data_IF_685502542471
#
_entry.id   IF_685502542471
#
_cell.length_a   1.000
_cell.length_b   1.000
_cell.length_c   1.000
_cell.angle_alpha   90.00
_cell.angle_beta   90.00
_cell.angle_gamma   90.00
#
_symmetry.space_group_name_H-M   'P 1'
#
loop_
_entity.id
_entity.type
_entity.pdbx_description
1 polymer ?
#
# COMPACT_ATOMS: atom_id res chain seq x y z
N UNK A 1 -1.16 -22.77 -13.16
CA UNK A 1 -2.16 -21.94 -13.00
C UNK A 1 -2.08 -20.44 -12.36
N UNK A 2 -3.13 -19.50 -12.93
CA UNK A 2 -2.44 -18.46 -12.36
C UNK A 2 -2.85 -18.06 -10.63
N UNK A 3 -1.78 -17.46 -10.17
CA UNK A 3 -1.94 -17.29 -8.40
C UNK A 3 -1.61 -15.99 -8.06
N UNK A 4 -2.58 -15.14 -7.03
CA UNK A 4 -2.01 -13.76 -6.77
C UNK A 4 -1.79 -13.82 -5.50
N UNK A 5 -0.67 -13.31 -4.80
CA UNK A 5 -0.61 -12.94 -3.74
C UNK A 5 -0.44 -11.33 -3.37
N UNK A 6 -1.89 -10.79 -2.46
CA UNK A 6 -2.33 -9.37 -2.43
C UNK A 6 -1.89 -9.33 -1.05
N UNK A 7 -1.15 -8.47 -0.37
CA UNK A 7 -0.42 -7.60 0.48
C UNK A 7 -1.37 -6.55 0.80
N UNK A 8 -2.47 -6.80 1.64
CA UNK A 8 -3.17 -5.80 2.17
C UNK A 8 -3.98 -5.27 0.96
N UNK A 9 -5.13 -6.21 0.28
CA UNK A 9 -5.86 -5.32 -0.61
C UNK A 9 -6.54 -4.47 -0.08
N UNK A 10 -6.69 -3.12 -0.04
CA UNK A 10 -7.24 -2.15 0.56
C UNK A 10 -9.06 -2.19 0.21
N UNK A 11 -9.52 -3.50 0.35
CA UNK A 11 -10.95 -3.91 0.14
C UNK A 11 -12.40 -3.20 1.47
N UNK A 12 -12.92 -2.39 1.00
CA UNK A 12 -14.13 -1.45 2.00
C UNK A 12 -15.02 -2.46 1.46
N UNK A 13 -15.58 -3.29 2.69
CA UNK A 13 -16.75 -4.16 3.32
C UNK A 13 -18.10 -2.82 2.78
N UNK A 14 -18.68 -3.84 1.95
CA UNK A 14 -20.24 -2.97 1.95
C UNK A 14 -20.23 -2.71 -0.04
N UNK A 15 -21.58 -2.27 -0.46
CA UNK A 15 -21.32 -1.64 -1.89
C UNK A 15 -20.54 -0.63 -1.95
N UNK A 16 -19.77 -0.13 -3.16
CA UNK A 16 -19.94 0.58 -3.76
C UNK A 16 -20.34 2.00 -3.18
N UNK A 17 -19.83 3.34 -2.56
CA UNK A 17 -19.80 4.58 -2.33
C UNK A 17 -19.83 5.26 -3.46
N UNK A 18 -19.74 6.76 -3.26
CA UNK A 18 -19.69 7.59 -4.28
C UNK A 18 -18.16 7.45 -4.53
N UNK A 19 -17.30 8.68 -4.76
CA UNK A 19 -15.90 9.43 -4.75
C UNK A 19 -16.55 10.71 -3.96
N UNK A 20 -15.26 10.45 -2.42
CA UNK A 20 -15.38 11.63 -1.67
C UNK A 20 -13.95 12.14 -1.93
N UNK A 21 -13.98 13.38 -2.09
CA UNK A 21 -12.54 14.43 -2.26
C UNK A 21 -12.06 15.25 -0.97
N UNK A 22 -13.51 14.88 0.09
CA UNK A 22 -13.21 15.01 1.59
C UNK A 22 -12.52 13.82 2.20
N UNK A 23 -12.38 12.75 2.03
CA UNK A 23 -11.88 11.53 2.59
C UNK A 23 -10.43 12.32 3.12
N UNK A 24 -10.67 12.30 4.66
CA UNK A 24 -9.45 12.37 5.15
C UNK A 24 -8.28 12.17 4.66
N UNK A 25 -7.41 10.94 4.05
CA UNK A 25 -6.65 11.13 3.62
C UNK A 25 -5.96 11.65 2.39
N UNK A 26 -7.44 12.05 1.56
CA UNK A 26 -7.24 12.52 0.47
C UNK A 26 -6.46 14.05 0.40
N UNK A 27 -7.65 14.66 1.53
CA UNK A 27 -7.02 15.62 2.07
C UNK A 27 -5.65 16.32 2.73
N UNK A 28 -5.44 15.10 3.20
CA UNK A 28 -4.10 15.28 3.91
C UNK A 28 -2.96 14.57 3.04
N UNK A 29 -3.01 13.87 1.61
CA UNK A 29 -2.60 14.08 0.15
C UNK A 29 -1.90 15.56 -0.16
N UNK A 30 -3.09 16.19 -0.53
CA UNK A 30 -2.95 17.42 -0.89
C UNK A 30 -1.90 18.38 -0.10
N UNK A 31 -1.80 18.45 1.39
CA UNK A 31 -0.83 18.94 2.29
C UNK A 31 0.41 18.93 1.98
N UNK A 32 0.71 17.43 1.33
CA UNK A 32 1.79 16.89 1.93
C UNK A 32 3.28 17.68 0.74
N UNK A 33 4.38 17.56 1.66
CA UNK A 33 5.18 18.19 1.17
C UNK A 33 5.85 17.68 -0.46
N UNK A 34 5.93 18.48 -1.26
CA UNK A 34 6.14 17.63 -3.06
C UNK A 34 7.82 18.07 -3.40
N UNK A 35 8.41 18.82 -2.86
CA UNK A 35 9.63 19.20 -3.20
C UNK A 35 10.83 19.32 -2.58
N UNK A 36 12.27 18.98 -2.68
CA UNK A 36 13.55 19.01 -1.52
C UNK A 36 14.29 19.88 -2.29
N UNK A 37 15.37 19.56 -1.37
CA UNK A 37 16.69 20.80 -2.42
C UNK A 37 17.78 19.57 -2.94
N UNK A 38 17.67 18.20 -2.05
CA UNK A 38 18.02 17.01 -2.64
C UNK A 38 17.37 15.88 -2.39
N UNK A 39 17.48 14.80 -2.97
CA UNK A 39 17.33 13.67 -2.83
C UNK A 39 17.20 12.98 -0.92
N UNK A 40 18.66 13.63 -0.68
CA UNK A 40 19.10 12.73 0.63
C UNK A 40 18.19 13.53 1.88
N UNK A 41 17.57 14.75 1.48
CA UNK A 41 17.09 15.99 2.42
C UNK A 41 15.43 14.91 2.33
N UNK A 42 15.14 14.32 1.43
CA UNK A 42 13.90 13.69 1.51
C UNK A 42 14.08 12.40 2.24
N UNK A 43 14.53 11.70 2.26
CA UNK A 43 15.28 10.37 2.64
C UNK A 43 15.56 10.75 4.44
N UNK A 44 16.37 11.53 4.47
CA UNK A 44 16.13 12.39 6.26
C UNK A 44 14.67 12.54 6.79
N UNK A 45 14.23 13.47 6.13
CA UNK A 45 12.69 13.71 6.50
C UNK A 45 11.87 12.12 6.19
N UNK A 46 11.58 11.20 5.69
CA UNK A 46 10.83 9.99 5.68
C UNK A 46 11.61 9.02 6.76
N UNK A 47 12.75 8.39 6.70
CA UNK A 47 13.59 8.24 7.64
C UNK A 47 13.17 8.75 9.22
N UNK A 48 12.69 9.69 9.29
CA UNK A 48 12.64 10.42 11.08
C UNK A 48 11.54 9.90 11.81
N UNK A 49 10.41 9.58 11.35
CA UNK A 49 8.56 9.32 11.63
C UNK A 49 8.35 8.14 10.61
N UNK A 50 7.74 7.28 11.71
CA UNK A 50 6.42 6.15 10.88
C UNK A 50 5.32 7.02 10.22
N UNK A 51 4.69 6.19 8.63
CA UNK A 51 5.26 5.11 8.79
C UNK A 51 6.72 4.94 7.67
N UNK A 52 7.43 5.87 7.18
CA UNK A 52 8.45 5.36 6.47
C UNK A 52 10.12 5.09 7.46
N UNK A 53 9.88 5.43 8.88
CA UNK A 53 10.77 5.31 9.54
C UNK A 53 10.81 3.47 10.05
N UNK A 54 9.75 2.43 10.18
CA UNK A 54 10.06 1.21 9.76
C UNK A 54 9.94 0.68 8.75
N UNK A 55 10.68 1.00 7.43
CA UNK A 55 10.76 0.52 6.42
C UNK A 55 12.22 -0.38 6.43
N UNK A 56 12.45 -1.20 5.51
CA UNK A 56 13.84 -1.49 5.24
C UNK A 56 14.90 -0.34 4.50
N UNK A 57 16.16 -0.17 5.04
CA UNK A 57 16.81 1.30 4.47
C UNK A 57 16.79 1.11 2.93
N UNK A 58 16.91 0.43 2.59
CA UNK A 58 17.44 -0.21 0.58
C UNK A 58 16.05 0.00 0.16
N UNK A 59 15.11 -0.04 0.54
CA UNK A 59 13.52 -0.34 0.42
C UNK A 59 12.98 1.53 0.43
N UNK A 60 13.62 2.29 1.50
CA UNK A 60 12.84 3.73 1.47
C UNK A 60 14.08 4.50 1.14
N UNK A 61 15.45 3.88 0.31
CA UNK A 61 16.32 4.36 -0.33
C UNK A 61 15.87 4.54 -1.68
N UNK A 62 15.79 2.69 -2.45
CA UNK A 62 14.75 2.89 -3.78
C UNK A 62 13.71 3.75 -3.77
N UNK A 63 12.36 3.93 -2.75
CA UNK A 63 11.60 4.86 -2.99
C UNK A 63 11.82 6.27 -3.25
N UNK A 64 13.14 6.71 -2.59
CA UNK A 64 13.87 8.23 -2.99
C UNK A 64 14.40 8.17 -4.02
N UNK A 65 14.92 6.97 -4.46
CA UNK A 65 15.58 7.33 -5.92
C UNK A 65 14.72 7.35 -7.23
N UNK A 66 13.51 6.55 -7.06
CA UNK A 66 12.93 6.28 -7.75
C UNK A 66 11.53 6.89 -8.10
N UNK A 67 11.15 7.32 -6.51
CA UNK A 67 9.85 8.76 -6.34
C UNK A 67 9.80 10.00 -6.44
N UNK A 68 11.36 10.33 -6.94
CA UNK A 68 11.56 11.68 -7.31
C UNK A 68 12.22 11.87 -8.50
N UNK A 69 11.96 13.46 -9.08
CA UNK A 69 12.59 13.55 -10.16
C UNK A 69 13.27 14.60 -10.27
N UNK A 70 14.10 15.59 -10.97
CA UNK A 70 14.90 16.30 -10.85
C UNK A 70 14.16 17.35 -11.98
N UNK A 71 14.09 19.10 -11.24
CA UNK A 71 13.46 20.11 -11.82
C UNK A 71 14.45 20.58 -13.00
N UNK A 72 14.02 21.56 -13.75
CA UNK A 72 14.78 22.93 -14.67
C UNK A 72 15.25 23.65 -13.47
N UNK A 73 14.86 23.85 -12.62
CA UNK A 73 15.51 24.77 -11.23
C UNK A 73 16.42 23.75 -10.42
N UNK A 74 16.72 22.77 -10.68
CA UNK A 74 17.90 22.28 -9.74
C UNK A 74 17.21 21.25 -8.52
N UNK A 75 16.05 21.82 -8.59
CA UNK A 75 15.09 21.35 -6.87
C UNK A 75 14.45 19.43 -7.41
N UNK A 76 14.38 18.76 -6.64
CA UNK A 76 13.58 17.65 -6.45
C UNK A 76 12.06 17.80 -6.34
N UNK A 77 11.08 16.81 -7.15
CA UNK A 77 10.02 17.02 -6.79
C UNK A 77 9.62 15.20 -6.91
N UNK A 78 8.15 15.13 -6.29
CA UNK A 78 7.59 13.93 -6.17
C UNK A 78 7.32 13.49 -7.81
N UNK A 79 7.66 12.27 -8.64
CA UNK A 79 7.01 12.17 -9.76
C UNK A 79 5.36 11.94 -9.17
N UNK A 80 4.85 11.31 -8.30
CA UNK A 80 3.43 11.55 -7.73
C UNK A 80 2.89 12.80 -7.41
N UNK A 81 2.15 13.54 -7.94
CA UNK A 81 1.51 14.59 -7.51
C UNK A 81 0.84 14.82 -6.39
N UNK A 82 1.23 15.40 -5.35
CA UNK A 82 -0.23 15.45 -4.40
C UNK A 82 -1.53 15.20 -4.24
N UNK A 83 -1.85 15.80 -5.74
CA UNK A 83 -3.09 15.64 -6.48
C UNK A 83 -3.68 14.34 -6.66
N UNK A 84 -2.90 13.65 -7.55
CA UNK A 84 -3.00 12.43 -7.56
C UNK A 84 -3.21 11.26 -6.68
N UNK A 85 -2.07 11.52 -5.69
CA UNK A 85 -2.27 10.87 -4.64
C UNK A 85 -3.82 11.10 -3.96
N UNK A 86 -4.25 12.09 -3.94
CA UNK A 86 -5.46 12.99 -3.45
C UNK A 86 -6.46 11.95 -4.05
N UNK A 87 -6.21 11.81 -5.44
CA UNK A 87 -7.61 11.62 -6.38
C UNK A 87 -7.48 9.96 -5.95
N UNK A 88 -6.38 9.31 -5.54
CA UNK A 88 -6.96 7.76 -5.36
C UNK A 88 -7.22 7.36 -4.33
N UNK A 89 -6.61 8.64 -3.03
CA UNK A 89 -7.62 8.04 -1.90
C UNK A 89 -8.76 8.89 -2.07
N UNK A 90 -9.30 9.64 -2.54
CA UNK A 90 -11.03 10.16 -2.87
C UNK A 90 -11.89 8.69 -3.16
N UNK A 91 -11.32 8.28 -4.16
CA UNK A 91 -11.84 7.27 -5.01
C UNK A 91 -11.90 5.86 -4.05
N UNK A 92 -11.36 5.62 -2.86
CA UNK A 92 -11.33 4.50 -2.27
C UNK A 92 -12.92 4.09 -2.19
N UNK A 93 -13.44 4.35 -1.18
CA UNK A 93 -15.25 4.37 -1.00
C UNK A 93 -15.67 3.57 -2.33
N UNK A 94 -15.50 3.69 -3.56
CA UNK A 94 -16.06 3.79 -4.81
C UNK A 94 -15.49 2.89 -5.93
N UNK A 95 -14.15 1.54 -5.35
CA UNK A 95 -14.02 0.81 -6.00
C UNK A 95 -14.91 -0.28 -6.32
N UNK A 96 -15.40 -0.40 -5.44
CA UNK A 96 -16.73 -1.84 -5.62
C UNK A 96 -16.18 -3.00 -5.78
N UNK A 97 -14.97 -3.46 -5.10
CA UNK A 97 -14.11 -4.53 -5.10
C UNK A 97 -15.21 -5.64 -4.02
N UNK A 98 -15.63 -5.15 -3.38
CA UNK A 98 -16.10 -6.50 -1.99
C UNK A 98 -17.10 -7.09 -3.19
N UNK A 99 -18.29 -6.54 -3.31
CA UNK A 99 -19.16 -7.21 -3.96
C UNK A 99 -18.63 -8.26 -5.13
N UNK A 100 -17.79 -7.67 -6.09
CA UNK A 100 -17.02 -8.52 -6.71
C UNK A 100 -16.29 -9.84 -6.42
N UNK A 101 -15.98 -10.11 -5.32
CA UNK A 101 -14.92 -11.00 -4.57
C UNK A 101 -15.23 -12.47 -5.48
N UNK A 102 -16.80 -12.76 -4.89
CA UNK A 102 -16.87 -14.28 -5.56
C UNK A 102 -16.99 -14.10 -7.11
N UNK A 103 -16.88 -13.24 -7.77
CA UNK A 103 -16.08 -13.32 -9.17
C UNK A 103 -14.65 -13.92 -9.56
N UNK A 104 -14.25 -13.66 -8.50
CA UNK A 104 -12.48 -14.04 -9.12
C UNK A 104 -11.92 -15.56 -8.64
N UNK A 105 -12.00 -16.07 -9.98
CA UNK A 105 -11.65 -18.07 -9.82
C UNK A 105 -10.25 -17.78 -9.73
N UNK A 106 -9.24 -16.69 -9.99
CA UNK A 106 -7.95 -16.79 -9.50
C UNK A 106 -7.78 -17.30 -8.05
N UNK A 107 -7.20 -18.19 -7.93
CA UNK A 107 -6.41 -18.61 -6.43
C UNK A 107 -5.32 -17.30 -5.54
N UNK A 108 -5.77 -16.83 -4.33
CA UNK A 108 -5.75 -15.44 -3.98
C UNK A 108 -5.44 -15.92 -2.71
N UNK A 109 -4.23 -15.95 -1.93
CA UNK A 109 -3.34 -15.29 -0.70
C UNK A 109 -3.56 -14.03 -0.42
N UNK A 110 -4.90 -13.88 0.78
CA UNK A 110 -4.65 -12.57 0.93
C UNK A 110 -3.97 -12.29 2.27
N UNK A 111 -2.47 -11.64 2.18
CA UNK A 111 -1.93 -11.40 2.99
C UNK A 111 -1.81 -9.85 4.20
N UNK A 112 -1.50 -9.95 5.49
CA UNK A 112 -1.62 -8.52 6.29
C UNK A 112 -0.73 -8.73 7.32
N UNK A 113 -0.30 -7.80 7.77
CA UNK A 113 0.92 -7.71 8.82
C UNK A 113 -0.25 -7.78 10.20
N UNK A 114 0.63 -8.56 10.97
CA UNK A 114 0.20 -8.53 12.31
C UNK A 114 0.16 -7.18 13.07
N UNK A 115 1.22 -6.23 12.76
CA UNK A 115 0.44 -4.72 12.91
C UNK A 115 -0.34 -4.18 12.59
N UNK A 116 -0.76 -4.28 11.41
CA UNK A 116 -1.77 -3.57 10.66
C UNK A 116 -3.06 -2.89 10.89
N UNK A 117 -2.70 -1.65 10.73
CA UNK A 117 -4.25 -1.22 11.23
C UNK A 117 -4.95 -0.08 9.98
N UNK A 118 -4.42 -0.62 8.62
CA UNK A 118 -5.39 -0.61 7.52
C UNK A 118 -6.13 -1.58 7.26
N UNK A 119 -5.30 -2.84 7.39
CA UNK A 119 -6.33 -4.02 7.04
C UNK A 119 -5.91 -5.33 7.87
N UNK A 120 -6.60 -4.76 8.74
CA UNK A 120 -6.26 -5.75 10.26
C UNK A 120 -6.58 -6.98 9.87
N UNK A 121 -6.08 -8.43 10.54
CA UNK A 121 -6.21 -9.58 10.35
C UNK A 121 -7.38 -10.29 9.91
N UNK A 122 -8.24 -10.03 10.68
CA UNK A 122 -9.91 -9.88 10.75
C UNK A 122 -10.48 -9.24 9.64
N UNK A 123 -10.20 -8.54 8.85
CA UNK A 123 -10.20 -7.92 7.66
C UNK A 123 -10.29 -8.46 6.54
N UNK A 124 -8.88 -9.02 6.69
CA UNK A 124 -8.13 -9.77 5.91
C UNK A 124 -9.07 -11.48 6.02
N UNK A 125 -9.29 -12.13 6.59
CA UNK A 125 -10.70 -13.20 6.93
C UNK A 125 -11.13 -13.01 6.14
N UNK A 126 -11.89 -11.62 6.37
CA UNK A 126 -13.45 -11.49 5.84
C UNK A 126 -13.00 -11.42 4.47
N UNK A 127 -12.13 -10.69 4.00
CA UNK A 127 -12.00 -10.48 2.22
C UNK A 127 -11.46 -11.80 1.56
N UNK A 128 -10.51 -13.38 2.19
CA UNK A 128 -10.58 -14.12 2.02
C UNK A 128 -11.73 -15.03 2.11
N UNK A 129 -13.01 -15.16 2.99
CA UNK A 129 -13.59 -16.22 2.68
C UNK A 129 -14.93 -15.80 2.11
N UNK A 130 -14.61 -14.52 1.15
CA UNK A 130 -15.31 -13.67 0.20
C UNK A 130 -14.96 -14.49 -1.37
N UNK A 131 -13.31 -14.78 -1.42
CA UNK A 131 -12.92 -15.65 -2.69
C UNK A 131 -13.17 -16.93 -2.91
N UNK A 132 -13.78 -17.35 -3.67
CA UNK A 132 -13.93 -18.42 -4.06
C UNK A 132 -12.42 -19.96 -3.72
N UNK A 133 -11.79 -19.16 -3.93
CA UNK A 133 -10.20 -19.57 -3.38
C UNK A 133 -9.42 -19.16 -2.66
N UNK A 134 -9.61 -18.55 -2.13
CA UNK A 134 -8.98 -17.56 -0.95
C UNK A 134 -8.15 -18.08 0.04
N UNK A 135 -7.21 -17.64 0.35
CA UNK A 135 -6.36 -18.31 1.64
C UNK A 135 -6.30 -17.15 2.17
N UNK A 136 -5.72 -16.34 4.00
CA UNK A 136 -4.99 -16.15 4.92
C UNK A 136 -3.60 -16.15 5.39
N UNK A 137 -3.07 -15.25 5.02
CA UNK A 137 -1.92 -14.91 5.62
C UNK A 137 -1.54 -13.80 6.32
N UNK A 138 -1.04 -14.13 7.60
CA UNK A 138 -0.39 -12.93 8.56
C UNK A 138 0.91 -13.10 8.94
N UNK A 139 1.79 -12.07 8.32
CA UNK A 139 2.88 -11.67 8.64
C UNK A 139 3.79 -11.14 9.91
N UNK A 140 4.02 -11.62 10.44
CA UNK A 140 4.78 -11.58 12.05
C UNK A 140 5.55 -10.01 11.85
N UNK A 141 5.30 -9.19 12.61
CA UNK A 141 6.48 -8.04 13.24
C UNK A 141 5.97 -7.37 11.86
N UNK A 142 5.15 -6.96 10.88
CA UNK A 142 5.24 -5.94 9.98
C UNK A 142 3.60 -5.44 9.89
N UNK A 143 3.84 -3.49 9.71
CA UNK A 143 2.51 -2.91 9.55
C UNK A 143 1.69 -3.11 8.14
N UNK A 144 1.17 -1.77 7.69
CA UNK A 144 1.00 -1.47 6.32
C UNK A 144 1.53 -1.70 5.40
N UNK A 145 2.65 -1.35 5.56
CA UNK A 145 3.73 -1.23 4.02
C UNK A 145 5.08 -2.81 4.38
N UNK A 146 4.55 -4.22 5.07
CA UNK A 146 4.79 -5.05 5.25
C UNK A 146 5.83 -5.72 4.03
N UNK A 147 5.76 -5.64 2.95
CA UNK A 147 6.44 -5.67 2.08
C UNK A 147 8.17 -4.78 1.62
N UNK A 148 7.74 -3.71 2.57
CA UNK A 148 8.89 -2.73 2.27
C UNK A 148 9.40 -2.96 3.33
N UNK A 149 8.82 -3.06 4.53
CA UNK A 149 9.23 -3.42 6.17
C UNK A 149 10.33 -4.43 6.05
N UNK A 150 10.06 -5.66 5.51
CA UNK A 150 10.65 -6.49 5.53
C UNK A 150 10.30 -7.60 3.99
N UNK A 151 11.44 -6.82 2.75
CA UNK A 151 11.14 -7.17 1.67
C UNK A 151 11.54 -8.68 1.64
N UNK A 152 12.62 -9.52 2.61
CA UNK A 152 12.72 -10.94 2.04
C UNK A 152 12.04 -12.08 2.75
N UNK A 153 11.41 -11.33 3.90
CA UNK A 153 9.95 -12.40 4.31
C UNK A 153 8.87 -12.29 3.30
N UNK A 154 8.43 -10.94 2.52
CA UNK A 154 7.54 -11.28 1.85
C UNK A 154 7.96 -11.92 0.57
N UNK A 155 9.02 -11.51 -0.14
CA UNK A 155 9.64 -12.65 -1.17
C UNK A 155 9.62 -13.77 -0.93
N UNK A 156 9.78 -14.80 0.13
CA UNK A 156 9.97 -15.74 0.70
C UNK A 156 8.41 -16.75 0.69
N UNK A 157 7.45 -15.61 1.09
CA UNK A 157 5.96 -15.77 1.21
C UNK A 157 5.64 -15.92 0.03
N UNK A 158 5.94 -15.37 -0.89
CA UNK A 158 5.80 -15.09 -2.20
C UNK A 158 5.87 -16.32 -3.08
N UNK A 159 7.39 -16.82 -2.83
CA UNK A 159 7.74 -17.95 -3.57
C UNK A 159 7.35 -19.27 -2.85
N UNK A 160 7.20 -19.25 -1.70
CA UNK A 160 6.50 -20.36 -1.00
C UNK A 160 4.93 -20.68 -1.44
N UNK A 161 4.30 -19.60 -1.58
CA UNK A 161 2.76 -19.67 -2.49
C UNK A 161 2.88 -19.75 -4.23
N UNK A 162 4.24 -19.65 -4.77
CA UNK A 162 3.94 -19.87 -6.25
C UNK A 162 4.47 -21.25 -6.54
N UNK A 163 4.99 -22.30 -5.48
CA UNK A 163 5.40 -23.38 -5.35
C UNK A 163 4.06 -24.91 -5.33
#
# INVERSE_FOLDING_TARGET
>A
MRRAWCYEPVVIPGEPGDPNPDFPLAVGARRRRATWDTPEEAYRSWAARPPFADLDPDALAAYVEDGLRRRSDGAWELKCAPEDEAATYAHGPAHGLWPALPTIHTTVRVVCGERSDAVPPRLAERIAARLPHGSVEVMGGVGHFGPLEAPGAASASILAFND
#
